data_IF_920958194658
#
_entry.id   IF_920958194658
#
_cell.length_a   1.000
_cell.length_b   1.000
_cell.length_c   1.000
_cell.angle_alpha   90.00
_cell.angle_beta   90.00
_cell.angle_gamma   90.00
#
_symmetry.space_group_name_H-M   'P 1'
#
loop_
_entity.id
_entity.type
_entity.pdbx_description
1 polymer ?
#
# COMPACT_ATOMS: atom_id res chain seq x y z
N UNK A 1 26.35 -65.76 37.63
CA UNK A 1 27.44 -63.87 37.43
C UNK A 1 27.00 -64.14 36.06
N UNK A 2 26.13 -64.03 35.64
CA UNK A 2 26.59 -63.03 34.23
C UNK A 2 25.58 -62.22 33.71
N UNK A 3 24.55 -61.41 34.57
CA UNK A 3 23.77 -60.13 34.42
C UNK A 3 24.46 -59.20 34.76
N UNK A 4 25.48 -58.61 34.50
CA UNK A 4 26.31 -57.15 35.01
C UNK A 4 27.33 -56.77 34.13
N UNK A 5 27.19 -57.50 32.89
CA UNK A 5 28.44 -56.72 31.87
C UNK A 5 27.74 -56.13 30.26
N UNK A 6 26.64 -55.89 30.16
CA UNK A 6 25.48 -55.49 29.49
C UNK A 6 24.77 -54.30 29.70
N UNK A 7 25.00 -53.44 30.50
CA UNK A 7 24.74 -51.98 30.94
C UNK A 7 25.23 -50.70 30.95
N UNK A 8 26.83 -51.08 30.81
CA UNK A 8 28.35 -49.65 29.90
C UNK A 8 28.49 -49.41 28.82
N UNK A 9 27.38 -50.26 27.77
CA UNK A 9 27.76 -50.32 26.52
C UNK A 9 26.35 -49.05 25.69
N UNK A 10 25.75 -49.48 26.40
CA UNK A 10 24.50 -48.37 25.99
C UNK A 10 24.48 -47.16 26.04
N UNK A 11 25.31 -47.23 27.24
CA UNK A 11 24.63 -45.38 27.81
C UNK A 11 26.46 -44.40 27.72
N UNK A 12 27.04 -45.00 26.25
CA UNK A 12 28.16 -44.08 25.41
C UNK A 12 27.48 -43.87 24.39
N UNK A 13 26.45 -44.84 24.03
CA UNK A 13 26.04 -44.07 22.52
C UNK A 13 24.75 -43.39 22.68
N UNK A 14 24.60 -43.53 23.74
CA UNK A 14 23.28 -41.88 24.22
C UNK A 14 23.78 -40.95 25.02
N UNK A 15 24.88 -40.19 25.13
CA UNK A 15 25.57 -39.26 25.33
C UNK A 15 26.44 -38.96 23.76
N UNK A 16 26.35 -38.61 23.19
CA UNK A 16 27.15 -38.01 21.74
C UNK A 16 26.12 -37.89 20.96
N UNK A 17 24.73 -37.38 20.61
CA UNK A 17 24.02 -36.95 20.49
C UNK A 17 23.71 -35.52 19.84
N UNK A 18 24.07 -35.13 20.96
CA UNK A 18 24.39 -33.72 20.94
C UNK A 18 25.63 -33.06 20.32
N UNK A 19 26.01 -33.85 19.04
CA UNK A 19 27.07 -33.23 18.17
C UNK A 19 25.89 -32.17 17.39
N UNK A 20 26.53 -30.78 17.85
CA UNK A 20 25.95 -29.44 16.70
C UNK A 20 25.21 -30.21 15.85
N UNK A 21 24.20 -30.06 15.78
CA UNK A 21 23.15 -29.25 14.58
C UNK A 21 23.86 -28.19 14.20
N UNK A 22 24.83 -28.06 13.50
CA UNK A 22 25.33 -26.70 12.90
C UNK A 22 24.18 -27.25 11.35
N UNK A 23 23.42 -26.36 11.56
CA UNK A 23 22.70 -25.90 10.65
C UNK A 23 23.48 -25.55 9.79
N UNK A 24 23.95 -25.95 8.85
CA UNK A 24 24.67 -25.13 7.43
C UNK A 24 23.76 -24.08 7.54
N UNK A 25 23.49 -22.96 7.54
CA UNK A 25 23.07 -21.88 7.19
C UNK A 25 22.94 -21.95 5.58
N UNK A 26 22.45 -22.03 5.04
CA UNK A 26 22.82 -21.98 3.68
C UNK A 26 22.94 -20.79 3.13
N UNK A 27 24.30 -20.19 2.69
CA UNK A 27 24.66 -18.83 2.43
C UNK A 27 24.07 -17.64 2.54
N UNK A 28 22.49 -17.65 2.06
CA UNK A 28 21.84 -15.86 1.74
C UNK A 28 20.38 -16.68 2.62
N UNK A 29 19.75 -17.68 3.63
CA UNK A 29 18.83 -17.47 3.91
C UNK A 29 18.67 -16.47 5.52
N UNK A 30 17.45 -15.66 5.05
CA UNK A 30 17.39 -14.65 5.36
C UNK A 30 16.54 -14.98 7.16
N UNK A 31 17.72 -14.69 7.44
CA UNK A 31 17.05 -14.45 9.63
C UNK A 31 15.90 -14.16 10.09
N UNK A 32 14.42 -14.92 9.98
CA UNK A 32 13.66 -13.81 9.79
C UNK A 32 12.35 -15.41 9.93
N UNK A 33 11.05 -14.80 10.12
CA UNK A 33 10.37 -15.97 10.47
C UNK A 33 8.67 -15.41 9.82
N UNK A 34 8.29 -16.05 9.48
CA UNK A 34 6.34 -15.90 8.85
C UNK A 34 5.91 -15.46 10.59
N UNK A 35 5.07 -14.47 10.70
CA UNK A 35 4.26 -13.98 11.86
C UNK A 35 2.96 -14.71 11.38
N UNK A 36 2.64 -14.14 10.21
CA UNK A 36 0.99 -14.52 9.97
C UNK A 36 0.96 -14.46 8.15
N UNK A 37 0.31 -15.96 7.92
CA UNK A 37 0.06 -15.60 6.55
C UNK A 37 -2.01 -15.90 6.01
N UNK A 38 -2.14 -15.08 5.30
CA UNK A 38 -3.27 -16.02 4.94
C UNK A 38 -3.92 -15.55 3.66
N UNK A 39 -3.78 -16.57 2.81
CA UNK A 39 -4.27 -16.41 1.39
C UNK A 39 -6.22 -16.15 1.15
N UNK A 40 -6.14 -14.65 0.52
CA UNK A 40 -7.52 -14.48 0.44
C UNK A 40 -8.39 -15.61 -0.71
N UNK A 41 -9.40 -15.58 -0.36
CA UNK A 41 -10.19 -16.80 -1.43
C UNK A 41 -9.77 -16.28 -2.83
N UNK A 42 -9.27 -17.34 -3.22
CA UNK A 42 -8.15 -17.74 -4.07
C UNK A 42 -8.97 -19.11 -4.96
N UNK A 43 -8.17 -19.38 -6.26
CA UNK A 43 -8.02 -21.50 -6.45
C UNK A 43 -7.22 -21.93 -5.42
N UNK A 44 -5.66 -20.57 -4.84
CA UNK A 44 -4.45 -21.15 -4.33
C UNK A 44 -4.81 -20.96 -2.44
N UNK A 45 -6.13 -20.92 -2.12
CA UNK A 45 -7.00 -20.68 -0.76
C UNK A 45 -6.64 -22.22 -0.46
N UNK A 46 -6.18 -22.31 0.63
CA UNK A 46 -6.39 -23.72 1.45
C UNK A 46 -5.69 -25.27 0.10
N UNK A 47 -4.73 -24.43 -0.60
CA UNK A 47 -4.40 -25.04 -1.18
C UNK A 47 -2.59 -25.69 -0.90
N UNK A 48 -2.44 -27.34 -0.98
CA UNK A 48 -0.96 -27.52 -0.16
C UNK A 48 0.13 -27.10 -1.38
N UNK A 49 -0.20 -26.10 -1.96
CA UNK A 49 1.30 -25.95 -3.16
C UNK A 49 1.30 -24.18 -2.58
N UNK A 50 0.88 -23.36 -3.89
CA UNK A 50 1.35 -22.62 -3.78
C UNK A 50 0.61 -21.68 -2.54
N UNK A 51 -0.93 -21.80 -2.09
CA UNK A 51 -1.41 -21.27 -0.97
C UNK A 51 -0.81 -21.92 0.32
N UNK A 52 0.66 -22.32 0.49
CA UNK A 52 1.16 -23.40 1.73
C UNK A 52 3.01 -23.12 1.62
N UNK A 53 3.16 -23.52 2.49
CA UNK A 53 4.58 -23.76 2.71
C UNK A 53 5.53 -22.08 2.97
N UNK A 54 4.41 -21.29 2.83
CA UNK A 54 4.85 -19.26 2.75
C UNK A 54 6.25 -19.07 3.26
N UNK A 55 7.07 -19.97 4.44
CA UNK A 55 8.45 -19.95 4.84
C UNK A 55 9.41 -20.27 3.95
N UNK A 56 9.02 -20.87 2.95
CA UNK A 56 10.45 -21.46 2.30
C UNK A 56 10.62 -20.06 1.55
N UNK A 57 9.67 -18.99 1.41
CA UNK A 57 10.57 -17.85 0.83
C UNK A 57 11.72 -17.46 1.28
N UNK A 58 11.90 -17.30 3.04
CA UNK A 58 13.26 -17.04 3.71
C UNK A 58 14.51 -17.75 3.14
N UNK A 59 14.26 -19.00 2.63
CA UNK A 59 15.47 -20.07 2.53
C UNK A 59 16.28 -19.66 1.45
N UNK A 60 16.55 -18.39 0.98
CA UNK A 60 17.66 -18.00 0.49
C UNK A 60 17.47 -18.93 -1.39
N UNK A 61 16.34 -19.51 -1.57
CA UNK A 61 15.80 -20.29 -2.62
C UNK A 61 14.71 -20.00 -3.19
N UNK A 62 14.44 -19.89 -4.52
CA UNK A 62 13.64 -19.34 -5.43
C UNK A 62 12.23 -20.90 -5.18
N UNK A 63 10.90 -19.84 -4.28
CA UNK A 63 9.82 -20.73 -3.65
C UNK A 63 8.56 -19.82 -4.03
N UNK A 64 7.82 -20.16 -5.00
CA UNK A 64 6.66 -19.79 -5.19
C UNK A 64 5.55 -19.88 -4.13
N UNK A 65 5.33 -18.74 -3.63
CA UNK A 65 3.78 -18.87 -2.83
C UNK A 65 3.25 -17.65 -3.38
N UNK A 66 1.51 -18.00 -3.67
CA UNK A 66 0.34 -16.75 -3.36
C UNK A 66 0.12 -16.28 -2.39
N UNK A 67 -0.17 -14.55 -2.26
CA UNK A 67 -1.47 -14.87 -0.81
C UNK A 67 -2.53 -14.43 -1.99
N UNK A 68 -3.09 -15.09 -2.81
CA UNK A 68 -4.81 -15.20 -3.08
C UNK A 68 -5.07 -13.76 -3.60
N UNK A 69 -6.44 -13.69 -3.84
CA UNK A 69 -6.97 -12.45 -3.98
C UNK A 69 -6.81 -10.92 -3.40
N UNK A 70 -7.13 -10.05 -3.71
CA UNK A 70 -7.09 -8.85 -3.17
C UNK A 70 -7.34 -9.09 -1.52
N UNK A 71 -5.98 -8.24 -0.52
CA UNK A 71 -5.95 -8.47 0.35
C UNK A 71 -5.48 -9.28 1.15
N UNK A 72 -4.99 -10.69 0.67
CA UNK A 72 -4.19 -11.98 1.18
C UNK A 72 -3.03 -11.35 1.46
N UNK A 73 -2.17 -11.54 2.18
CA UNK A 73 -1.12 -11.27 3.14
C UNK A 73 -0.17 -12.23 3.66
N UNK A 74 1.01 -12.09 4.12
CA UNK A 74 2.27 -12.14 4.55
C UNK A 74 2.60 -11.34 5.27
N UNK A 75 3.10 -11.66 7.07
CA UNK A 75 3.92 -10.50 7.91
C UNK A 75 5.29 -11.63 8.03
N UNK A 76 6.41 -10.88 7.87
CA UNK A 76 7.59 -11.49 8.37
C UNK A 76 8.09 -10.83 9.41
N UNK A 77 8.23 -11.41 10.52
CA UNK A 77 9.32 -10.76 11.73
C UNK A 77 10.95 -10.99 11.56
N UNK A 78 11.48 -9.98 11.39
CA UNK A 78 13.14 -10.67 10.91
C UNK A 78 13.74 -10.66 12.07
N UNK A 79 14.71 -11.40 12.42
CA UNK A 79 15.23 -11.36 13.84
C UNK A 79 16.03 -10.68 14.55
N UNK A 80 16.98 -9.95 12.77
CA UNK A 80 17.66 -8.83 12.85
C UNK A 80 17.02 -7.69 12.99
N UNK A 81 17.60 -6.68 12.53
CA UNK A 81 16.90 -5.18 11.86
C UNK A 81 17.24 -5.35 10.61
N UNK A 82 16.05 -4.72 9.91
CA UNK A 82 16.78 -3.79 8.46
C UNK A 82 16.88 -2.25 8.69
N UNK A 83 18.30 -2.09 8.77
CA UNK A 83 18.61 -0.69 8.84
C UNK A 83 18.72 -0.16 7.12
N UNK A 84 17.94 0.95 7.79
CA UNK A 84 17.64 1.76 6.92
C UNK A 84 19.39 2.56 6.63
N UNK A 85 19.83 2.17 5.73
CA UNK A 85 21.91 2.64 5.88
C UNK A 85 21.71 3.51 4.21
N UNK A 86 22.82 4.20 4.78
CA UNK A 86 23.02 5.48 3.41
C UNK A 86 24.17 4.27 2.53
N UNK A 87 24.33 3.26 2.83
CA UNK A 87 25.28 2.63 2.12
C UNK A 87 24.74 1.23 1.48
N UNK A 88 23.25 1.42 1.36
CA UNK A 88 22.38 0.80 0.39
C UNK A 88 22.32 1.35 -0.67
N UNK A 89 22.88 1.38 -1.89
CA UNK A 89 23.26 1.41 -3.11
C UNK A 89 21.55 1.78 -3.53
N UNK A 90 21.29 3.17 -4.00
CA UNK A 90 19.78 3.52 -4.61
C UNK A 90 19.16 3.66 -3.38
N UNK A 91 19.75 3.48 -2.42
CA UNK A 91 18.48 3.37 -1.02
C UNK A 91 18.17 2.01 -0.75
N UNK A 92 18.18 0.98 -1.82
CA UNK A 92 17.27 -0.26 -1.42
C UNK A 92 17.88 -0.91 0.01
N UNK A 93 17.25 -1.42 0.93
CA UNK A 93 17.34 -1.73 2.06
C UNK A 93 16.47 -3.30 1.55
N UNK A 94 16.16 -3.67 1.05
CA UNK A 94 15.71 -5.28 0.92
C UNK A 94 14.95 -5.15 -0.50
N UNK A 95 15.06 -6.68 -0.42
CA UNK A 95 14.31 -7.29 -1.80
C UNK A 95 13.21 -8.18 -1.60
N UNK A 96 12.18 -8.32 -2.37
CA UNK A 96 10.95 -9.10 -2.31
C UNK A 96 10.39 -9.02 -3.63
N UNK A 97 10.69 -10.42 -4.02
CA UNK A 97 10.53 -10.64 -5.66
C UNK A 97 9.23 -11.64 -5.89
N UNK A 98 8.83 -11.67 -7.23
CA UNK A 98 7.43 -12.93 -7.52
C UNK A 98 7.99 -13.50 -9.05
N UNK A 99 7.31 -13.75 -9.43
CA UNK A 99 7.50 -14.35 -10.56
C UNK A 99 7.04 -13.68 -11.95
N UNK A 100 6.53 -12.53 -11.75
CA UNK A 100 6.26 -11.31 -12.92
C UNK A 100 7.43 -11.72 -14.05
N UNK A 101 6.66 -11.67 -15.46
CA UNK A 101 7.67 -11.99 -16.62
C UNK A 101 7.63 -10.53 -17.81
N UNK A 102 8.66 -9.49 -18.12
CA UNK A 102 8.42 -8.33 -18.78
C UNK A 102 7.84 -8.51 -20.33
N UNK A 103 7.05 -9.31 -20.91
CA UNK A 103 6.55 -9.52 -22.31
C UNK A 103 5.63 -8.97 -22.59
N UNK A 104 4.64 -8.89 -21.44
CA UNK A 104 3.21 -7.82 -21.50
C UNK A 104 2.37 -7.41 -20.09
N UNK A 105 1.70 -6.74 -19.89
CA UNK A 105 0.91 -5.96 -18.72
C UNK A 105 -0.30 -7.71 -18.29
N UNK A 106 0.07 -9.01 -18.43
CA UNK A 106 -0.52 -9.98 -18.42
C UNK A 106 0.24 -10.75 -17.36
N UNK A 107 0.82 -10.32 -16.64
CA UNK A 107 1.58 -11.13 -15.92
C UNK A 107 2.24 -10.39 -14.24
N UNK A 108 1.86 -9.43 -14.18
CA UNK A 108 1.84 -8.62 -13.39
C UNK A 108 0.70 -8.44 -12.13
N UNK A 109 1.40 -9.14 -11.37
CA UNK A 109 0.22 -9.32 -10.44
C UNK A 109 1.02 -8.32 -8.56
N UNK A 110 1.27 -6.98 -8.92
CA UNK A 110 1.48 -6.15 -7.91
C UNK A 110 1.19 -6.43 -6.11
N UNK A 111 1.97 -6.42 -5.84
CA UNK A 111 1.85 -6.67 -4.31
C UNK A 111 2.32 -5.26 -3.52
N UNK A 112 1.43 -4.48 -2.95
CA UNK A 112 2.11 -3.61 -1.71
C UNK A 112 2.37 -4.28 -0.77
N UNK A 113 3.87 -3.26 -0.43
CA UNK A 113 4.76 -3.72 0.91
C UNK A 113 4.03 -2.73 1.87
N UNK A 114 4.05 -2.93 3.67
CA UNK A 114 4.12 -2.16 4.07
C UNK A 114 5.14 -2.95 5.15
N UNK A 115 5.74 -1.62 6.31
CA UNK A 115 6.44 -1.89 6.95
C UNK A 115 6.36 -1.51 8.46
N UNK A 116 7.12 -1.99 9.27
CA UNK A 116 6.82 -1.25 11.03
C UNK A 116 8.06 -1.58 11.80
N UNK A 117 8.17 -1.13 12.24
CA UNK A 117 9.00 -1.58 13.94
C UNK A 117 8.49 -2.17 15.04
N UNK A 118 7.64 -1.84 15.37
CA UNK A 118 6.87 -2.58 16.66
C UNK A 118 5.47 -4.05 15.85
N UNK A 119 5.22 -3.86 14.66
CA UNK A 119 4.45 -4.90 14.49
C UNK A 119 2.72 -4.64 14.67
N UNK A 120 2.57 -3.24 15.34
CA UNK A 120 1.26 -2.84 15.22
C UNK A 120 0.61 -1.30 14.64
N UNK A 121 2.14 -0.30 14.12
CA UNK A 121 1.87 1.02 13.41
C UNK A 121 2.58 0.71 12.36
N UNK A 122 2.03 0.47 11.06
CA UNK A 122 2.06 0.00 9.88
C UNK A 122 2.14 1.05 8.70
N UNK A 123 3.47 1.45 8.00
CA UNK A 123 3.83 2.63 7.20
C UNK A 123 3.51 1.69 5.43
N UNK A 124 3.16 2.27 4.58
CA UNK A 124 2.95 1.58 3.20
C UNK A 124 4.46 2.57 2.82
N UNK A 125 5.52 1.02 2.22
CA UNK A 125 5.59 1.55 1.10
C UNK A 125 6.13 2.50 -0.32
N UNK A 126 5.76 3.39 -0.76
CA UNK A 126 4.54 3.99 -1.69
C UNK A 126 5.68 3.78 -2.75
N UNK A 127 4.92 2.77 -3.73
CA UNK A 127 5.72 2.59 -5.01
C UNK A 127 5.38 3.67 -5.53
N UNK A 128 5.76 3.54 -7.35
CA UNK A 128 5.13 4.35 -8.33
C UNK A 128 3.87 4.71 -9.07
N UNK A 129 2.64 3.70 -8.67
CA UNK A 129 1.52 4.23 -8.84
C UNK A 129 0.80 5.03 -7.21
N UNK A 130 1.34 5.04 -5.97
CA UNK A 130 1.19 5.33 -5.35
C UNK A 130 0.22 6.97 -4.81
N UNK A 131 0.61 8.20 -5.60
CA UNK A 131 -0.04 8.75 -5.60
C UNK A 131 -0.91 9.16 -6.98
N UNK A 132 -1.29 7.82 -7.72
CA UNK A 132 -2.08 7.96 -8.73
C UNK A 132 -3.42 7.93 -8.54
N UNK A 133 -4.41 8.07 -8.88
CA UNK A 133 -6.19 8.95 -9.12
C UNK A 133 -6.80 7.20 -8.78
N UNK A 134 -5.97 6.70 -9.12
CA UNK A 134 -6.73 4.90 -9.38
C UNK A 134 -6.35 4.22 -8.07
N UNK A 135 -5.10 4.49 -7.73
CA UNK A 135 -5.08 4.22 -5.80
C UNK A 135 -5.78 4.52 -5.33
N UNK A 136 -6.72 3.35 -4.14
CA UNK A 136 -7.14 3.96 -3.32
C UNK A 136 -6.38 2.76 -2.13
N UNK A 137 -6.05 3.72 -1.26
CA UNK A 137 -5.49 3.63 0.03
C UNK A 137 -6.61 2.62 1.33
N UNK A 138 -7.48 3.62 1.23
CA UNK A 138 -8.47 2.94 1.93
C UNK A 138 -9.21 2.11 1.04
N UNK A 139 -9.25 0.75 0.62
CA UNK A 139 -9.87 0.05 0.34
C UNK A 139 -10.21 -1.22 1.34
N UNK A 140 -11.10 -1.73 0.75
CA UNK A 140 -12.02 -2.86 1.97
C UNK A 140 -12.36 -3.97 1.00
N UNK A 141 -12.61 -5.47 0.93
CA UNK A 141 -13.50 -6.18 0.10
C UNK A 141 -13.87 -7.20 1.91
N UNK A 142 -15.06 -7.36 2.22
CA UNK A 142 -15.72 -8.56 2.76
C UNK A 142 -16.23 -9.69 2.07
N UNK A 143 -15.11 -10.43 2.28
CA UNK A 143 -15.51 -12.45 1.95
C UNK A 143 -16.25 -12.95 2.79
N UNK A 144 -17.40 -13.56 2.17
CA UNK A 144 -18.69 -14.12 2.82
C UNK A 144 -18.30 -15.77 2.67
N UNK A 145 -18.07 -16.20 3.28
CA UNK A 145 -18.81 -17.85 2.55
C UNK A 145 -19.87 -18.48 2.20
N UNK A 146 -19.81 -19.08 1.38
CA UNK A 146 -21.27 -19.91 1.00
C UNK A 146 -21.78 -21.04 1.63
N UNK A 147 -22.83 -21.90 1.43
CA UNK A 147 -23.17 -22.92 1.87
C UNK A 147 -22.04 -24.38 0.70
N UNK A 148 -21.48 -23.92 0.00
CA UNK A 148 -21.02 -24.86 -0.81
C UNK A 148 -19.87 -24.54 -0.26
N UNK A 149 -19.24 -24.33 0.53
CA UNK A 149 -17.72 -22.92 0.94
C UNK A 149 -17.12 -22.81 0.15
N UNK A 150 -17.31 -22.11 -0.84
CA UNK A 150 -16.78 -21.00 -1.85
C UNK A 150 -16.93 -19.36 -1.34
N UNK A 151 -16.27 -18.61 -1.60
CA UNK A 151 -16.73 -17.09 -1.32
C UNK A 151 -17.60 -15.91 -2.47
N UNK A 152 -18.32 -15.47 -1.93
CA UNK A 152 -18.69 -14.31 -2.49
C UNK A 152 -17.88 -13.15 -1.90
N UNK A 153 -18.20 -11.85 -2.35
CA UNK A 153 -17.47 -10.06 -1.95
C UNK A 153 -18.78 -9.25 -1.75
N UNK A 154 -18.32 -8.48 -0.64
CA UNK A 154 -18.52 -6.90 -1.02
C UNK A 154 -17.74 -5.93 -0.92
N UNK A 155 -16.96 -4.86 -1.20
CA UNK A 155 -16.10 -3.61 -1.24
C UNK A 155 -16.58 -2.57 -0.71
N UNK A 156 -15.69 -2.26 -0.02
CA UNK A 156 -15.97 -0.48 -0.03
C UNK A 156 -16.65 0.30 -0.87
N UNK A 157 -16.55 0.12 -2.06
CA UNK A 157 -17.19 0.63 -3.23
C UNK A 157 -18.63 0.49 -3.29
N UNK A 158 -19.24 -0.96 -2.76
CA UNK A 158 -20.67 -1.06 -2.73
C UNK A 158 -20.84 -2.13 -3.65
N UNK A 159 -19.89 -2.75 -4.33
CA UNK A 159 -19.92 -3.62 -5.36
C UNK A 159 -20.10 -4.88 -4.76
N UNK A 160 -20.40 -5.92 -5.37
CA UNK A 160 -20.66 -6.95 -4.81
C UNK A 160 -20.79 -8.25 -6.06
N UNK A 161 -20.55 -9.60 -5.42
CA UNK A 161 -20.38 -10.65 -6.49
C UNK A 161 -19.85 -11.84 -5.88
N UNK A 162 -19.64 -12.90 -6.91
CA UNK A 162 -18.80 -14.06 -6.51
C UNK A 162 -17.33 -13.91 -6.84
N UNK A 163 -16.34 -14.32 -6.14
CA UNK A 163 -15.22 -14.56 -5.97
C UNK A 163 -14.21 -15.31 -6.97
N UNK A 164 -14.09 -14.53 -8.18
CA UNK A 164 -13.99 -15.85 -9.33
C UNK A 164 -14.89 -16.66 -9.40
N UNK A 165 -14.28 -17.59 -10.72
CA UNK A 165 -15.01 -19.01 -10.73
C UNK A 165 -14.46 -19.99 -9.55
N UNK A 166 -15.19 -20.30 -8.54
CA UNK A 166 -15.24 -21.34 -7.61
C UNK A 166 -13.87 -21.08 -6.37
N UNK A 167 -13.96 -19.81 -5.80
CA UNK A 167 -12.73 -19.65 -4.87
C UNK A 167 -13.47 -20.18 -3.58
N UNK A 168 -12.39 -21.17 -2.64
CA UNK A 168 -12.76 -21.25 -1.27
C UNK A 168 -12.77 -20.72 -0.53
N UNK A 169 -13.60 -20.53 0.84
CA UNK A 169 -13.27 -19.87 1.73
C UNK A 169 -12.15 -20.59 2.77
N UNK A 170 -11.53 -19.37 3.02
CA UNK A 170 -10.12 -19.98 4.07
C UNK A 170 -10.70 -20.58 5.38
N UNK A 171 -9.77 -21.80 5.33
CA UNK A 171 -10.33 -22.96 6.87
C UNK A 171 -9.08 -22.91 7.62
N UNK A 172 -9.49 -22.16 8.81
CA UNK A 172 -8.75 -21.99 10.21
C UNK A 172 -7.63 -22.93 10.31
N UNK A 173 -8.11 -24.22 10.10
CA UNK A 173 -7.13 -25.23 10.74
C UNK A 173 -5.45 -24.75 9.37
N UNK A 174 -5.97 -24.54 8.60
CA UNK A 174 -4.61 -23.83 7.75
C UNK A 174 -3.87 -22.55 7.53
N UNK A 175 -4.28 -21.90 8.29
CA UNK A 175 -4.31 -20.71 9.11
C UNK A 175 -4.27 -20.18 10.67
N UNK A 176 -3.62 -21.14 10.79
CA UNK A 176 -3.82 -21.40 12.79
C UNK A 176 -2.68 -19.93 13.51
N UNK A 177 -1.93 -19.42 12.73
CA UNK A 177 -1.73 -18.06 13.37
C UNK A 177 -2.71 -16.50 13.01
N UNK A 178 -3.75 -16.96 12.36
CA UNK A 178 -4.15 -15.56 11.87
C UNK A 178 -6.00 -15.87 12.90
N UNK A 179 -6.79 -15.25 13.35
CA UNK A 179 -8.00 -15.21 13.76
C UNK A 179 -9.01 -13.88 12.92
N UNK A 180 -9.57 -15.14 12.47
CA UNK A 180 -10.96 -14.58 11.53
C UNK A 180 -12.28 -15.24 11.75
N UNK A 181 -13.32 -14.38 11.43
CA UNK A 181 -14.64 -15.32 11.48
C UNK A 181 -15.02 -16.45 10.18
N UNK A 182 -15.14 -17.52 10.92
CA UNK A 182 -15.51 -18.64 9.66
C UNK A 182 -16.35 -18.79 8.75
N UNK A 183 -17.01 -17.55 8.71
CA UNK A 183 -18.24 -17.20 7.45
C UNK A 183 -17.92 -15.85 6.78
N UNK A 184 -17.10 -14.94 7.51
CA UNK A 184 -16.98 -13.49 7.12
C UNK A 184 -15.54 -13.10 7.56
N UNK A 185 -14.78 -12.52 6.20
CA UNK A 185 -13.63 -12.12 6.32
C UNK A 185 -13.38 -10.16 5.98
N UNK A 186 -12.59 -9.72 6.22
CA UNK A 186 -12.72 -8.64 6.03
C UNK A 186 -11.15 -8.41 5.90
N UNK A 187 -11.03 -7.54 4.75
CA UNK A 187 -9.50 -7.42 4.60
C UNK A 187 -9.25 -5.87 3.88
N UNK A 188 -8.60 -5.72 4.76
CA UNK A 188 -8.06 -3.83 3.82
C UNK A 188 -6.97 -3.74 3.82
N UNK A 189 -6.35 -2.89 2.53
CA UNK A 189 -5.19 -2.21 2.44
C UNK A 189 -5.42 -1.35 1.34
N UNK A 190 -4.20 -1.16 0.52
CA UNK A 190 -4.16 -0.54 -0.72
C UNK A 190 -4.54 -1.36 -1.84
N UNK A 191 -5.69 -0.63 -2.65
CA UNK A 191 -5.95 -1.02 -3.92
C UNK A 191 -5.44 -0.15 -5.12
N UNK A 192 -4.30 -0.84 -5.85
CA UNK A 192 -3.87 0.25 -6.95
C UNK A 192 -4.62 -0.19 -7.87
N UNK A 193 -5.31 -1.27 -8.87
CA UNK A 193 -6.64 -1.10 -10.18
C UNK A 193 -6.89 -2.29 -9.43
N UNK A 194 -8.50 -2.26 -9.74
CA UNK A 194 -9.41 -3.78 -9.91
C UNK A 194 -10.03 -3.58 -11.41
N UNK A 195 -9.97 -4.94 -11.71
CA UNK A 195 -10.76 -5.90 -12.89
C UNK A 195 -10.81 -6.87 -12.94
N UNK A 196 -12.60 -6.95 -12.88
CA UNK A 196 -13.48 -7.83 -12.69
C UNK A 196 -13.84 -8.32 -13.84
N UNK A 197 -13.69 -7.79 -14.83
CA UNK A 197 -14.09 -8.13 -16.35
C UNK A 197 -13.01 -9.87 -16.73
N UNK A 198 -13.68 -10.87 -16.65
CA UNK A 198 -12.59 -11.78 -16.67
C UNK A 198 -11.90 -12.26 -17.78
N UNK A 199 -10.57 -11.83 -17.72
CA UNK A 199 -9.71 -11.62 -19.42
C UNK A 199 -8.40 -12.18 -18.76
N UNK A 200 -7.70 -12.91 -19.70
CA UNK A 200 -6.30 -13.38 -19.33
C UNK A 200 -5.09 -12.36 -19.45
N UNK A 201 -5.82 -11.30 -20.29
CA UNK A 201 -4.80 -10.22 -20.94
C UNK A 201 -4.75 -9.11 -19.31
N UNK A 202 -5.38 -9.74 -18.38
CA UNK A 202 -5.30 -8.62 -17.23
C UNK A 202 -4.75 -8.47 -16.43
N UNK A 203 -3.54 -7.60 -15.43
CA UNK A 203 -2.64 -7.27 -15.14
C UNK A 203 -2.53 -5.60 -14.70
N UNK A 204 -1.39 -5.75 -14.20
CA UNK A 204 -1.24 -3.92 -13.68
C UNK A 204 0.60 -3.82 -13.87
N UNK A 205 0.57 -2.84 -14.92
CA UNK A 205 1.90 -2.20 -15.28
C UNK A 205 2.22 -1.76 -13.82
N UNK A 206 3.50 -1.23 -13.32
CA UNK A 206 4.01 -0.23 -12.42
C UNK A 206 5.74 0.05 -12.74
N UNK A 207 6.09 0.74 -12.31
CA UNK A 207 7.76 1.16 -12.46
C UNK A 207 8.41 0.46 -11.59
N UNK A 208 8.18 0.72 -10.09
CA UNK A 208 9.14 0.25 -9.01
C UNK A 208 7.90 0.45 -8.17
N UNK A 209 8.84 -0.59 -6.89
CA UNK A 209 8.16 -0.35 -5.21
C UNK A 209 7.24 -1.33 -5.22
N UNK A 210 6.92 -2.62 -6.08
CA UNK A 210 5.84 -3.55 -5.84
C UNK A 210 6.47 -4.53 -5.98
N UNK A 211 6.16 -6.55 -4.94
CA UNK A 211 6.25 -7.24 -5.48
C UNK A 211 5.78 -8.40 -6.81
N UNK A 212 5.84 -8.52 -7.47
CA UNK A 212 5.23 -9.27 -8.56
C UNK A 212 4.91 -8.52 -9.72
N UNK A 213 5.94 -7.55 -9.93
CA UNK A 213 5.79 -6.56 -11.19
C UNK A 213 6.25 -6.02 -11.71
N UNK A 214 7.23 -6.55 -11.77
CA UNK A 214 8.68 -6.52 -12.93
C UNK A 214 9.31 -7.68 -12.87
N UNK A 215 10.53 -7.47 -14.43
CA UNK A 215 11.70 -8.91 -14.32
C UNK A 215 12.02 -9.47 -13.40
N UNK A 216 11.70 -10.65 -13.42
CA UNK A 216 12.05 -11.30 -12.16
C UNK A 216 13.91 -11.91 -12.00
N UNK A 217 14.55 -11.95 -10.71
CA UNK A 217 15.52 -12.65 -10.83
C UNK A 217 16.54 -12.45 -9.47
N UNK A 218 16.46 -13.20 -8.63
CA UNK A 218 16.58 -13.46 -7.53
C UNK A 218 18.47 -13.29 -7.01
N UNK A 219 18.31 -12.35 -6.26
CA UNK A 219 19.85 -11.63 -6.14
C UNK A 219 19.62 -10.87 -4.79
N UNK A 220 20.85 -10.92 -4.01
CA UNK A 220 20.94 -9.85 -3.34
C UNK A 220 21.97 -8.43 -3.23
N UNK A 221 22.07 -8.07 -4.75
CA UNK A 221 23.01 -7.33 -5.34
C UNK A 221 21.56 -6.40 -5.86
N UNK A 222 21.61 -4.80 -5.34
CA UNK A 222 20.03 -4.17 -5.59
C UNK A 222 20.01 -3.92 -7.29
N UNK A 223 19.67 -3.36 -7.81
CA UNK A 223 19.29 -2.71 -9.29
C UNK A 223 18.74 -1.50 -9.07
N UNK A 224 19.20 -0.48 -9.67
CA UNK A 224 18.59 1.14 -9.49
C UNK A 224 16.87 0.77 -9.88
N UNK A 225 15.71 1.32 -9.44
CA UNK A 225 14.38 0.80 -9.74
C UNK A 225 13.94 2.23 -10.68
N UNK A 226 14.92 3.21 -10.90
CA UNK A 226 14.85 4.88 -11.37
C UNK A 226 15.25 4.44 -13.13
N UNK A 227 15.09 3.61 -13.60
CA UNK A 227 14.86 2.97 -15.04
C UNK A 227 14.48 3.72 -15.79
N UNK A 228 14.68 4.20 -17.00
CA UNK A 228 14.07 4.21 -17.97
C UNK A 228 13.12 2.49 -18.78
N UNK A 229 11.95 3.20 -19.16
CA UNK A 229 11.48 1.76 -19.57
C UNK A 229 11.14 0.55 -18.65
N UNK A 230 11.26 0.78 -17.24
CA UNK A 230 10.77 -0.27 -16.10
C UNK A 230 10.74 -1.87 -16.29
N UNK A 231 10.00 -1.63 -17.26
CA UNK A 231 9.38 -3.08 -17.20
C UNK A 231 10.11 -4.00 -18.37
N UNK A 232 11.29 -2.89 -19.25
CA UNK A 232 12.01 -4.06 -19.62
C UNK A 232 13.89 -4.11 -18.28
N UNK A 233 13.68 -3.03 -18.16
CA UNK A 233 15.03 -2.40 -17.29
C UNK A 233 15.06 -3.09 -16.18
N UNK A 234 14.66 -2.29 -15.36
CA UNK A 234 14.11 -2.55 -14.17
C UNK A 234 14.01 -4.30 -13.25
N UNK A 235 14.28 -4.12 -12.27
CA UNK A 235 14.08 -5.66 -11.68
C UNK A 235 13.01 -5.83 -10.57
N UNK A 236 12.33 -6.64 -9.90
CA UNK A 236 10.96 -6.67 -9.46
C UNK A 236 11.64 -6.48 -7.67
N UNK A 237 10.86 -6.24 -6.91
CA UNK A 237 10.68 -6.29 -5.67
C UNK A 237 11.84 -5.51 -4.82
N UNK A 238 12.54 -4.61 -5.27
CA UNK A 238 13.50 -3.32 -4.95
C UNK A 238 12.40 -2.52 -3.74
N UNK A 239 13.17 -2.21 -2.80
CA UNK A 239 12.72 -1.27 -1.56
C UNK A 239 13.34 -0.79 -0.66
N UNK A 240 13.01 0.80 -0.74
CA UNK A 240 13.84 1.72 0.14
C UNK A 240 12.65 1.86 1.64
N UNK A 241 13.18 1.75 2.49
CA UNK A 241 12.24 2.28 3.82
C UNK A 241 12.12 3.78 3.62
N UNK A 242 13.25 4.52 2.99
CA UNK A 242 12.42 5.99 2.90
C UNK A 242 11.06 6.47 2.42
N UNK A 243 10.25 4.82 1.44
CA UNK A 243 9.20 5.41 0.86
C UNK A 243 8.26 5.23 1.62
N UNK A 244 8.17 4.81 3.49
CA UNK A 244 7.03 4.77 4.03
C UNK A 244 6.58 6.21 4.34
N UNK A 245 5.45 6.08 4.22
CA UNK A 245 4.39 6.67 4.40
C UNK A 245 3.04 6.31 5.44
N UNK A 246 2.82 7.36 5.67
CA UNK A 246 1.17 7.06 6.72
C UNK A 246 -0.39 7.06 6.16
N UNK A 247 -0.79 6.81 7.10
CA UNK A 247 -2.03 7.22 6.13
C UNK A 247 -2.75 8.26 5.07
N UNK A 248 -2.23 9.54 5.83
CA UNK A 248 -2.60 10.95 4.79
C UNK A 248 -1.45 10.66 3.50
N UNK A 249 -0.84 9.76 3.49
CA UNK A 249 0.12 9.86 2.23
C UNK A 249 1.37 10.69 2.51
N UNK A 250 2.01 10.93 3.84
CA UNK A 250 2.96 11.78 4.39
C UNK A 250 4.10 11.24 4.11
N UNK A 251 5.57 11.32 4.43
CA UNK A 251 6.90 10.45 4.02
C UNK A 251 6.75 10.74 5.65
N UNK A 252 7.27 9.11 6.13
CA UNK A 252 7.72 8.80 7.52
C UNK A 252 9.17 8.37 7.42
N UNK A 253 10.13 9.02 8.28
CA UNK A 253 11.53 8.56 8.53
C UNK A 253 11.29 8.05 9.39
N UNK A 254 12.10 5.98 8.97
CA UNK A 254 12.12 5.24 9.61
C UNK A 254 13.78 4.87 9.42
N UNK A 255 14.70 5.01 10.68
CA UNK A 255 15.70 4.51 10.72
C UNK A 255 16.21 3.05 10.59
N UNK A 256 15.17 2.26 10.78
CA UNK A 256 15.22 0.69 10.77
C UNK A 256 13.82 0.27 10.92
N UNK A 257 13.50 -1.12 10.83
CA UNK A 257 12.30 -1.51 10.41
C UNK A 257 12.33 -3.18 10.89
N UNK A 258 11.69 -3.69 11.60
CA UNK A 258 11.44 -5.28 11.75
C UNK A 258 10.21 -6.46 11.35
N UNK A 259 9.37 -5.67 11.17
CA UNK A 259 8.64 -6.08 10.13
C UNK A 259 8.15 -5.76 8.82
N UNK A 260 7.81 -7.25 8.02
CA UNK A 260 7.69 -6.79 6.97
C UNK A 260 6.32 -7.02 6.77
N UNK A 261 5.45 -6.40 5.95
CA UNK A 261 4.01 -7.25 5.07
C UNK A 261 3.86 -7.09 4.17
N UNK A 262 3.52 -8.26 3.00
CA UNK A 262 3.03 -8.29 1.44
C UNK A 262 2.09 -8.40 1.67
N UNK A 263 0.99 -7.84 0.71
CA UNK A 263 -0.17 -7.86 0.33
C UNK A 263 -0.80 -7.42 -0.93
N UNK A 264 -1.89 -8.29 -1.53
CA UNK A 264 -2.07 -8.69 -2.32
C UNK A 264 -2.72 -7.01 -2.88
N UNK A 265 -2.25 -5.79 -3.40
CA UNK A 265 -2.60 -4.67 -3.48
C UNK A 265 -3.59 -4.32 -5.08
N UNK A 266 -4.08 -5.72 -5.75
CA UNK A 266 -5.39 -5.90 -6.74
C UNK A 266 -6.17 -7.06 -6.61
N UNK A 267 -7.33 -6.43 -7.61
CA UNK A 267 -8.68 -7.16 -7.47
C UNK A 267 -9.14 -7.46 -8.81
N UNK A 268 -8.21 -8.65 -9.43
CA UNK A 268 -8.39 -8.96 -10.88
C UNK A 268 -9.02 -10.38 -11.24
N UNK A 269 -9.75 -10.42 -12.30
CA UNK A 269 -10.38 -11.96 -12.55
C UNK A 269 -9.77 -11.77 -13.82
N UNK A 270 -8.63 -13.03 -13.48
CA UNK A 270 -8.06 -13.89 -15.17
C UNK A 270 -8.71 -14.65 -16.37
N UNK A 271 -10.17 -14.60 -15.91
CA UNK A 271 -10.92 -15.48 -16.79
C UNK A 271 -10.27 -17.37 -16.48
N UNK A 272 -10.27 -18.04 -17.40
CA UNK A 272 -10.04 -19.14 -17.26
C UNK A 272 -8.49 -19.38 -16.57
N UNK A 273 -7.94 -18.33 -15.99
CA UNK A 273 -6.93 -18.87 -14.65
C UNK A 273 -6.99 -18.48 -13.52
N UNK A 274 -8.74 -18.44 -13.65
CA UNK A 274 -8.80 -17.79 -12.29
C UNK A 274 -8.16 -16.27 -11.89
N UNK A 275 -8.51 -16.00 -10.53
CA UNK A 275 -8.17 -14.86 -10.16
C UNK A 275 -6.42 -14.76 -10.17
N UNK A 276 -6.10 -13.09 -10.20
CA UNK A 276 -4.94 -13.02 -10.38
C UNK A 276 -4.38 -12.31 -8.88
N UNK A 277 -3.29 -12.31 -8.85
CA UNK A 277 -2.25 -12.93 -7.13
C UNK A 277 -1.25 -12.04 -7.07
N UNK A 278 -0.95 -11.67 -6.24
CA UNK A 278 0.91 -11.72 -6.09
C UNK A 278 1.04 -12.55 -5.05
N UNK A 279 2.32 -13.26 -5.75
CA UNK A 279 3.17 -14.32 -5.72
C UNK A 279 4.18 -13.72 -5.15
N UNK A 280 5.30 -14.47 -4.44
CA UNK A 280 6.15 -14.24 -4.01
C UNK A 280 6.91 -15.56 -4.11
N UNK A 281 8.51 -14.83 -4.73
CA UNK A 281 9.85 -15.75 -5.05
C UNK A 281 10.36 -16.33 -3.96
N UNK A 282 11.00 -15.12 -3.09
CA UNK A 282 11.62 -14.45 -2.55
C UNK A 282 12.09 -13.85 -1.99
N UNK A 283 12.72 -13.94 -0.27
CA UNK A 283 13.05 -12.83 0.34
C UNK A 283 14.66 -12.25 0.71
N UNK A 284 15.83 -11.18 0.31
CA UNK A 284 16.46 -11.08 0.08
C UNK A 284 17.13 -9.77 1.06
N UNK A 285 17.97 -9.34 1.73
CA UNK A 285 18.69 -8.01 2.49
C UNK A 285 19.36 -7.39 1.36
N UNK A 286 19.63 -6.40 1.57
CA UNK A 286 20.54 -5.42 0.28
C UNK A 286 22.40 -5.53 1.48
N UNK A 287 23.18 -5.59 1.03
CA UNK A 287 24.49 -5.53 1.57
C UNK A 287 25.09 -4.07 1.53
N UNK A 288 25.86 -3.73 2.59
CA UNK A 288 26.69 -2.43 2.52
C UNK A 288 27.80 -2.56 1.30
N UNK A 289 27.54 -1.43 0.35
CA UNK A 289 28.38 -1.09 -0.32
C UNK A 289 29.22 -0.27 -0.59
N UNK A 290 30.46 -0.13 -1.14
CA UNK A 290 31.02 1.76 -0.94
C UNK A 290 30.91 2.14 -2.46
N UNK A 291 30.25 2.87 -2.58
CA UNK A 291 29.50 3.67 -3.83
C UNK A 291 29.71 5.37 -3.25
N UNK A 292 29.33 6.21 -4.43
CA UNK A 292 29.21 7.59 -4.22
C UNK A 292 27.93 7.89 -4.10
N UNK A 293 27.78 8.44 -3.08
CA UNK A 293 25.71 8.99 -2.36
C UNK A 293 26.18 10.34 -3.55
N UNK A 294 25.20 10.41 -4.50
CA UNK A 294 25.69 11.58 -5.99
C UNK A 294 24.21 11.98 -5.55
N UNK A 295 23.51 13.34 -5.16
CA UNK A 295 22.63 13.86 -4.97
C UNK A 295 22.44 15.11 -5.93
N UNK A 296 21.51 15.67 -6.38
CA UNK A 296 21.74 16.26 -7.68
C UNK A 296 21.25 18.11 -6.40
N UNK A 297 21.91 19.22 -7.05
CA UNK A 297 21.18 20.21 -7.16
C UNK A 297 19.72 20.38 -7.62
N UNK A 298 18.45 20.24 -7.04
CA UNK A 298 17.25 19.94 -7.50
C UNK A 298 16.04 21.39 -7.45
N UNK A 299 16.08 21.62 -8.33
CA UNK A 299 14.82 22.83 -8.56
C UNK A 299 13.85 22.59 -9.22
N UNK A 300 13.07 23.40 -8.56
CA UNK A 300 11.19 22.75 -9.15
C UNK A 300 10.65 23.72 -8.72
N UNK A 301 9.76 24.24 -9.88
CA UNK A 301 8.96 25.35 -10.37
C UNK A 301 7.68 24.70 -10.41
N UNK A 302 6.08 25.37 -9.49
CA UNK A 302 4.63 24.63 -10.05
C UNK A 302 4.62 25.78 -10.71
N UNK A 303 3.65 25.89 -12.34
CA UNK A 303 2.97 26.81 -12.17
C UNK A 303 3.81 28.15 -12.74
N UNK A 304 5.56 27.83 -12.72
CA UNK A 304 6.35 28.74 -13.10
C UNK A 304 7.02 29.55 -11.60
N UNK A 305 5.92 29.06 -10.54
CA UNK A 305 6.97 29.64 -9.58
C UNK A 305 7.75 29.16 -9.01
N UNK A 306 8.96 29.88 -8.26
CA UNK A 306 10.20 28.50 -7.84
C UNK A 306 9.56 28.02 -6.47
N UNK A 307 9.68 27.01 -6.34
CA UNK A 307 9.32 26.24 -4.83
C UNK A 307 10.45 25.80 -4.03
N UNK A 308 9.84 26.35 -2.36
CA UNK A 308 10.88 26.66 -1.42
C UNK A 308 10.38 25.59 -0.63
N UNK A 309 11.12 24.62 -0.18
CA UNK A 309 10.69 23.60 0.92
C UNK A 309 11.29 23.03 2.38
N UNK A 310 10.51 22.85 2.92
CA UNK A 310 11.09 22.87 4.80
C UNK A 310 12.39 21.77 4.58
N UNK A 311 12.25 21.36 5.63
CA UNK A 311 14.08 20.76 6.08
C UNK A 311 12.75 18.96 5.87
N UNK A 312 12.01 18.69 5.47
CA UNK A 312 10.97 17.44 5.21
C UNK A 312 11.08 17.40 3.71
N UNK A 313 11.70 18.57 3.27
CA UNK A 313 11.52 18.39 1.48
C UNK A 313 10.15 18.65 1.51
N UNK A 314 8.86 19.26 1.53
CA UNK A 314 7.71 19.21 2.09
C UNK A 314 7.33 20.80 1.54
N UNK A 315 6.27 21.33 0.99
CA UNK A 315 5.78 22.63 0.34
C UNK A 315 4.27 22.07 0.01
N UNK A 316 3.63 23.12 0.97
CA UNK A 316 2.08 23.45 1.00
C UNK A 316 2.27 24.60 -0.09
N UNK A 317 1.16 24.72 -1.43
CA UNK A 317 0.92 25.29 -1.86
C UNK A 317 -0.41 25.80 -2.35
N UNK A 318 -0.54 27.25 -1.84
CA UNK A 318 -1.81 28.07 -1.93
C UNK A 318 -2.14 28.66 -3.22
N UNK A 319 -3.32 29.35 -3.67
CA UNK A 319 -3.78 29.85 -4.56
C UNK A 319 -3.63 28.87 -5.57
N UNK A 320 -3.38 27.60 -5.85
CA UNK A 320 -3.64 27.23 -7.15
C UNK A 320 -4.82 27.60 -7.73
N UNK A 321 -4.67 27.50 -9.05
CA UNK A 321 -5.31 27.54 -10.57
C UNK A 321 -6.07 25.98 -10.78
N UNK A 322 -6.97 25.50 -11.50
CA UNK A 322 -7.11 24.21 -11.77
C UNK A 322 -6.15 23.37 -12.43
N UNK A 323 -5.03 23.60 -12.96
CA UNK A 323 -4.02 23.20 -12.91
C UNK A 323 -2.72 23.26 -12.59
N UNK A 324 -1.88 22.00 -12.63
CA UNK A 324 -1.00 22.51 -11.74
C UNK A 324 0.11 21.84 -12.74
N UNK A 325 1.11 22.76 -13.56
CA UNK A 325 2.49 22.47 -14.08
C UNK A 325 3.39 22.17 -13.31
N UNK A 326 4.24 21.34 -12.93
CA UNK A 326 5.44 20.68 -12.03
C UNK A 326 6.53 20.39 -13.24
N UNK A 327 7.30 21.41 -12.80
CA UNK A 327 9.03 21.33 -13.71
C UNK A 327 9.99 21.10 -12.73
N UNK A 328 11.12 20.24 -13.00
CA UNK A 328 12.06 19.86 -12.50
C UNK A 328 13.47 20.15 -12.93
N UNK A 329 14.40 20.58 -12.63
CA UNK A 329 15.39 20.62 -13.20
C UNK A 329 16.48 20.08 -11.99
N UNK A 330 17.29 18.96 -12.54
CA UNK A 330 18.07 17.74 -11.89
C UNK A 330 19.29 17.27 -12.54
N UNK A 331 20.64 18.08 -13.04
CA UNK A 331 21.29 17.77 -13.87
C UNK A 331 21.73 16.10 -13.19
N UNK A 332 22.23 15.02 -15.16
CA UNK A 332 22.34 13.55 -14.89
C UNK A 332 21.43 12.96 -13.59
N UNK A 333 20.45 13.05 -13.87
CA UNK A 333 19.05 12.11 -12.74
C UNK A 333 17.93 11.71 -13.16
N UNK A 334 17.99 10.85 -13.32
CA UNK A 334 16.58 10.21 -12.99
C UNK A 334 15.13 11.07 -12.06
N UNK A 335 14.62 11.29 -13.23
CA UNK A 335 13.08 12.45 -12.45
C UNK A 335 11.78 11.53 -12.61
N UNK A 336 11.37 11.70 -11.49
CA UNK A 336 10.02 10.77 -11.57
C UNK A 336 8.87 12.11 -11.01
N UNK A 337 7.88 12.19 -11.24
CA UNK A 337 6.25 13.19 -11.50
C UNK A 337 5.48 11.88 -10.91
N UNK A 338 4.80 12.00 -9.70
CA UNK A 338 4.35 10.63 -9.65
C UNK A 338 4.76 9.06 -10.14
N UNK A 339 4.33 8.72 -10.96
CA UNK A 339 4.47 7.29 -11.37
C UNK A 339 5.39 7.56 -13.08
N UNK A 340 5.15 8.78 -13.56
CA UNK A 340 6.01 9.07 -14.50
C UNK A 340 7.00 9.33 -14.72
N UNK A 341 8.60 8.72 -15.53
CA UNK A 341 9.80 9.15 -14.89
C UNK A 341 9.76 10.10 -16.49
N UNK A 342 9.44 11.87 -15.98
CA UNK A 342 9.60 13.04 -16.64
C UNK A 342 10.09 14.23 -15.75
N UNK A 343 10.87 14.78 -16.53
CA UNK A 343 11.58 16.26 -15.49
C UNK A 343 10.46 17.45 -15.86
N UNK A 344 9.16 17.32 -16.53
CA UNK A 344 7.81 17.92 -16.60
C UNK A 344 6.71 17.12 -16.64
N UNK A 345 5.61 17.73 -15.94
CA UNK A 345 4.21 17.32 -16.14
C UNK A 345 3.87 18.37 -16.01
N UNK A 346 2.57 18.57 -16.52
CA UNK A 346 0.91 19.41 -16.59
C UNK A 346 -0.30 18.44 -15.94
N UNK A 347 -0.93 18.88 -15.03
CA UNK A 347 -1.95 17.73 -14.62
C UNK A 347 -2.71 19.09 -14.67
N UNK A 348 -3.70 18.47 -15.79
CA UNK A 348 -4.58 19.51 -16.01
C UNK A 348 -5.85 19.78 -14.62
N UNK A 349 -5.86 19.21 -14.23
CA UNK A 349 -6.58 19.07 -12.69
C UNK A 349 -5.76 18.57 -11.81
N UNK A 350 -5.90 18.73 -10.57
CA UNK A 350 -4.70 18.56 -9.61
C UNK A 350 -5.23 17.13 -9.35
N UNK A 351 -4.01 16.35 -8.52
CA UNK A 351 -4.84 15.00 -8.31
C UNK A 351 -5.20 14.88 -7.18
N UNK A 352 -6.04 13.86 -7.23
CA UNK A 352 -7.54 13.93 -6.52
C UNK A 352 -7.06 13.92 -4.78
N UNK A 353 -5.40 13.11 -4.42
CA UNK A 353 -4.85 13.20 -3.29
C UNK A 353 -4.29 14.26 -2.69
N UNK A 354 -4.57 15.51 -3.16
CA UNK A 354 -3.73 16.57 -3.41
C UNK A 354 -2.55 16.67 -3.18
N UNK A 355 -1.73 16.25 -3.69
CA UNK A 355 -0.30 15.36 -3.72
C UNK A 355 0.17 15.53 -4.37
N UNK A 356 1.04 15.89 -5.43
CA UNK A 356 2.38 15.31 -6.19
C UNK A 356 3.66 15.29 -5.53
N UNK A 357 4.19 14.16 -5.37
CA UNK A 357 5.42 13.63 -5.29
C UNK A 357 6.79 13.43 -6.64
N UNK A 358 8.23 14.08 -6.13
CA UNK A 358 9.21 14.28 -7.07
C UNK A 358 9.76 13.80 -6.60
N UNK A 359 10.64 12.64 -7.33
CA UNK A 359 11.71 11.63 -7.20
C UNK A 359 12.66 12.22 -8.06
N UNK A 360 13.80 12.74 -7.24
CA UNK A 360 15.34 12.50 -8.13
C UNK A 360 16.23 11.95 -7.75
N UNK A 361 16.40 11.21 -8.51
CA UNK A 361 17.72 10.07 -8.36
C UNK A 361 18.78 10.32 -9.13
N UNK A 362 20.28 10.60 -8.38
CA UNK A 362 21.23 10.51 -9.39
C UNK A 362 22.16 9.85 -9.15
N UNK A 363 23.21 8.65 -9.82
CA UNK A 363 24.41 7.94 -10.17
C UNK A 363 23.70 6.86 -9.20
N UNK A 364 24.37 6.40 -8.24
CA UNK A 364 24.13 5.47 -7.11
C UNK A 364 23.76 5.66 -6.10
N UNK A 365 23.50 6.96 -6.07
CA UNK A 365 23.08 7.43 -4.57
C UNK A 365 21.35 6.81 -4.34
N UNK A 366 21.36 7.53 -3.02
CA UNK A 366 19.47 7.05 -2.84
C UNK A 366 18.73 8.50 -3.34
N UNK A 367 17.75 8.02 -3.47
CA UNK A 367 16.53 9.18 -4.28
C UNK A 367 15.96 10.47 -3.00
N UNK A 368 16.45 11.73 -3.86
CA UNK A 368 15.59 12.56 -3.38
C UNK A 368 14.17 12.66 -3.33
N UNK A 369 13.64 12.66 -2.26
CA UNK A 369 11.64 12.72 -2.00
C UNK A 369 11.49 14.21 -1.96
N UNK A 370 10.44 14.81 -3.15
CA UNK A 370 10.13 16.23 -2.50
C UNK A 370 8.31 15.84 -2.44
N UNK A 371 7.69 16.33 -1.86
CA UNK A 371 6.33 16.19 -1.35
C UNK A 371 5.59 17.55 -1.44
N UNK A 372 4.68 17.76 -2.75
CA UNK A 372 4.09 19.22 -3.16
C UNK A 372 2.81 18.70 -2.40
N UNK A 373 1.96 19.87 -1.42
CA UNK A 373 0.88 19.56 -1.41
C UNK A 373 0.12 20.82 -2.22
N UNK A 374 -0.69 20.50 -3.15
CA UNK A 374 -1.22 20.69 -4.10
C UNK A 374 -3.31 20.76 -3.96
N UNK A 375 -3.48 20.63 -2.83
CA UNK A 375 -5.17 20.47 -2.09
C UNK A 375 -5.58 21.65 -2.30
N UNK A 376 -5.42 23.17 -2.37
CA UNK A 376 -5.74 24.74 -2.73
C UNK A 376 -6.12 24.31 -4.54
N UNK A 377 -5.40 23.29 -5.52
CA UNK A 377 -5.81 23.59 -6.51
C UNK A 377 -7.15 22.06 -7.13
N UNK A 378 -7.40 21.17 -6.23
CA UNK A 378 -8.17 20.58 -6.02
C UNK A 378 -9.82 21.33 -6.50
N UNK A 379 -10.26 20.64 -7.18
CA UNK A 379 -11.57 20.74 -7.33
C UNK A 379 -12.81 20.78 -5.82
N UNK A 380 -13.54 21.86 -6.11
CA UNK A 380 -14.22 22.40 -5.09
C UNK A 380 -15.25 21.54 -5.06
N UNK A 381 -15.38 20.84 -3.77
CA UNK A 381 -16.95 19.78 -4.06
C UNK A 381 -17.81 20.65 -3.19
N UNK A 382 -19.08 20.19 -4.04
CA UNK A 382 -20.17 21.12 -4.27
C UNK A 382 -21.06 21.17 -2.51
N UNK A 383 -21.19 22.14 -2.01
CA UNK A 383 -22.11 21.75 -0.62
C UNK A 383 -23.40 21.68 -0.85
N UNK A 384 -23.84 20.74 0.16
CA UNK A 384 -24.73 20.11 0.09
C UNK A 384 -25.62 19.96 1.28
N UNK A 385 -26.74 20.09 1.87
CA UNK A 385 -27.39 20.31 2.94
C UNK A 385 -28.26 18.96 3.12
N UNK A 386 -28.12 18.11 4.11
CA UNK A 386 -29.03 16.84 4.57
C UNK A 386 -30.79 17.27 4.07
N UNK A 387 -31.05 18.36 4.35
CA UNK A 387 -32.65 18.60 3.97
C UNK A 387 -32.45 20.17 3.21
N UNK A 388 -33.35 19.81 2.00
CA UNK A 388 -33.39 21.70 1.42
C UNK A 388 -34.84 22.49 2.34
N UNK A 389 -35.35 21.62 2.75
CA UNK A 389 -36.57 22.52 3.45
C UNK A 389 -36.84 21.34 4.77
N UNK A 390 -37.54 22.01 5.87
CA UNK A 390 -37.93 21.51 7.26
C UNK A 390 -38.54 22.04 7.28
N UNK A 391 -39.78 21.42 8.35
CA UNK A 391 -40.82 22.51 9.12
C UNK A 391 -41.16 21.60 10.46
N UNK A 392 -41.23 22.50 11.22
CA UNK A 392 -41.22 22.32 12.77
C UNK A 392 -42.25 23.08 13.66
N UNK A 393 -42.38 22.67 14.62
CA UNK A 393 -43.21 23.04 15.42
C UNK A 393 -42.91 24.42 16.11
N UNK A 394 -43.50 24.64 17.18
CA UNK A 394 -42.20 26.42 17.63
C UNK A 394 -41.88 25.18 18.69
N UNK A 395 -40.49 25.34 19.13
CA UNK A 395 -39.90 25.05 20.20
C UNK A 395 -38.85 23.87 19.42
N UNK A 396 -39.09 23.34 18.81
CA UNK A 396 -38.61 21.96 18.07
C UNK A 396 -37.22 22.20 17.68
N UNK A 397 -36.67 21.45 16.96
CA UNK A 397 -35.43 21.77 16.94
C UNK A 397 -34.58 20.29 16.12
N UNK A 398 -33.95 20.62 14.49
CA UNK A 398 -33.74 19.46 13.63
C UNK A 398 -32.59 20.01 13.77
N UNK A 399 -31.42 19.11 13.41
CA UNK A 399 -29.90 19.26 13.07
C UNK A 399 -30.12 19.22 11.01
N UNK A 400 -29.39 20.21 10.81
CA UNK A 400 -29.30 19.88 8.99
C UNK A 400 -27.55 19.93 9.22
N UNK A 401 -27.31 18.34 7.80
CA UNK A 401 -25.87 18.25 7.99
C UNK A 401 -25.19 18.86 6.60
N UNK A 402 -24.42 19.14 6.73
CA UNK A 402 -23.51 19.86 5.57
C UNK A 402 -22.44 18.58 5.23
N UNK A 403 -22.31 18.10 4.01
CA UNK A 403 -21.71 17.56 3.60
C UNK A 403 -20.25 17.91 3.57
N UNK A 404 -19.60 19.10 3.85
CA UNK A 404 -18.49 20.03 4.11
C UNK A 404 -18.21 20.31 5.71
N UNK A 405 -17.04 20.37 5.91
CA UNK A 405 -16.50 20.68 7.38
C UNK A 405 -16.50 21.96 7.44
N UNK A 406 -16.28 22.63 8.35
CA UNK A 406 -15.92 23.75 8.80
C UNK A 406 -16.95 25.17 8.23
N UNK A 407 -18.33 24.54 7.82
CA UNK A 407 -18.99 25.37 7.11
C UNK A 407 -19.58 26.82 8.07
N UNK A 408 -19.99 27.71 7.65
CA UNK A 408 -20.48 28.89 8.43
C UNK A 408 -22.11 28.74 8.46
N UNK A 409 -22.56 29.17 9.40
CA UNK A 409 -24.07 28.58 9.50
C UNK A 409 -25.26 30.65 9.58
N UNK A 410 -26.29 30.69 8.95
CA UNK A 410 -26.55 31.81 9.27
C UNK A 410 -28.21 31.71 9.29
N UNK A 411 -29.19 32.25 9.91
CA UNK A 411 -30.51 32.78 9.54
C UNK A 411 -30.83 33.37 9.01
N UNK A 412 -31.72 33.88 8.11
CA UNK A 412 -32.08 34.87 7.30
C UNK A 412 -32.91 35.88 8.39
N UNK A 413 -33.89 35.26 9.67
CA UNK A 413 -34.44 35.65 10.38
C UNK A 413 -34.73 35.12 11.27
N UNK A 414 -33.64 35.38 12.66
CA UNK A 414 -33.24 34.93 14.01
C UNK A 414 -34.71 34.81 14.54
N UNK A 415 -35.59 35.63 14.37
CA UNK A 415 -36.83 35.64 15.33
C UNK A 415 -37.89 34.46 15.17
N UNK A 416 -37.72 34.08 13.40
CA UNK A 416 -38.46 32.86 13.17
C UNK A 416 -38.08 31.51 13.66
N UNK A 417 -36.22 31.61 13.46
CA UNK A 417 -35.83 30.41 13.68
C UNK A 417 -34.18 31.03 13.58
N UNK A 418 -33.65 30.03 14.68
CA UNK A 418 -32.27 30.34 14.93
C UNK A 418 -31.25 29.36 14.73
N UNK A 419 -29.98 29.53 14.12
CA UNK A 419 -29.10 28.46 13.63
C UNK A 419 -27.82 28.36 14.59
N UNK A 420 -27.49 27.13 15.43
CA UNK A 420 -25.70 27.07 15.90
C UNK A 420 -24.45 26.72 14.76
N UNK A 421 -23.48 26.68 15.00
CA UNK A 421 -22.47 26.10 14.83
C UNK A 421 -22.62 24.88 14.44
N UNK A 422 -23.32 24.04 14.93
CA UNK A 422 -23.08 22.88 14.48
C UNK A 422 -24.40 22.32 13.34
N UNK A 423 -25.15 23.07 13.05
CA UNK A 423 -26.29 23.27 12.15
C UNK A 423 -27.31 22.67 13.02
N UNK A 424 -28.09 22.86 14.20
CA UNK A 424 -28.90 23.17 15.08
C UNK A 424 -30.07 23.79 14.60
N UNK A 425 -30.72 24.04 13.69
CA UNK A 425 -32.10 24.95 13.72
C UNK A 425 -33.43 24.58 14.81
N UNK A 426 -33.33 25.75 15.40
CA UNK A 426 -34.60 26.13 16.35
C UNK A 426 -35.46 27.00 15.86
N UNK A 427 -37.18 25.96 16.22
CA UNK A 427 -38.11 27.10 15.96
C UNK A 427 -38.56 28.07 16.98
N UNK A 428 -38.15 29.33 16.97
CA UNK A 428 -38.85 30.39 17.85
C UNK A 428 -40.52 30.64 17.43
N UNK A 429 -40.52 31.45 16.68
CA UNK A 429 -41.69 31.79 16.06
C UNK A 429 -43.07 31.64 14.92
N UNK A 430 -43.75 31.96 14.67
CA UNK A 430 -44.64 31.38 13.43
C UNK A 430 -44.07 32.13 11.88
N UNK A 431 -43.26 31.26 11.02
CA UNK A 431 -42.94 32.25 9.75
C UNK A 431 -42.36 31.50 9.39
N UNK A 432 -41.58 32.10 7.88
CA UNK A 432 -40.61 31.29 7.28
C UNK A 432 -39.15 31.83 7.06
N UNK A 433 -38.20 31.05 7.34
CA UNK A 433 -36.54 31.51 7.65
C UNK A 433 -35.86 30.85 6.91
N UNK A 434 -34.85 31.23 5.82
CA UNK A 434 -34.08 30.39 5.11
C UNK A 434 -32.41 30.04 5.97
N UNK A 435 -32.21 29.27 5.93
CA UNK A 435 -31.07 28.40 6.91
C UNK A 435 -30.05 28.94 5.53
N UNK A 436 -28.37 29.26 5.83
CA UNK A 436 -27.85 29.21 5.13
C UNK A 436 -26.16 28.56 5.46
N UNK A 437 -25.60 27.74 4.57
CA UNK A 437 -24.19 26.93 5.40
C UNK A 437 -23.31 27.83 3.79
N UNK A 438 -22.35 28.47 4.66
CA UNK A 438 -20.98 28.67 3.73
C UNK A 438 -19.72 28.33 3.62
N UNK A 439 -19.54 27.64 3.18
CA UNK A 439 -18.51 26.69 2.94
C UNK A 439 -17.06 27.51 3.26
N UNK A 440 -15.70 27.02 3.70
CA UNK A 440 -14.44 28.10 3.86
C UNK A 440 -14.04 28.49 2.18
N UNK A 441 -14.30 27.85 1.41
CA UNK A 441 -13.88 28.66 0.41
C UNK A 441 -15.09 29.33 -0.43
N UNK A 442 -16.23 29.69 0.20
CA UNK A 442 -17.57 30.77 -0.43
C UNK A 442 -18.63 30.15 -1.12
N UNK A 443 -18.53 28.86 -1.01
CA UNK A 443 -19.39 28.45 -1.45
C UNK A 443 -21.14 28.15 -0.88
N UNK A 444 -22.27 28.79 -1.12
CA UNK A 444 -23.51 28.77 -0.66
C UNK A 444 -24.42 27.55 -0.82
N UNK A 445 -25.05 27.06 0.27
CA UNK A 445 -26.25 26.23 -0.17
C UNK A 445 -27.16 26.42 0.95
#
# INVERSE_FOLDING_TARGET
MLRKSISIILSIIMILSCISLNVFAEDNAVNAKVKEYLVAPSQYTNNPYYGANIENTLSGKAYTASLGNFGGYVIYEFNDKIENSDKHRYGIDFMISGNAFNSAATTQEPGQVWVSQDGTTWYALAGSEHYENETNWDYSVTYQKTETNTSTYVDSLGESGNVCARSPYPLKANYPTVDFDENSLTLSGVLLRKNLTPSTANGISTSFGYVDALSWKMSNLPVNPYVENPQQNAKDGQFDISWAVDKDGMPVHLDWVKYVKVQTATFIDGGVFGEKSTEINGVNLAEDEDFADSKADVKITVNGQAVTFDSNNYCKLDNLGKGVDVRVTAADSNVYINNERTAEKLFSEAPSKGLVRVIVQTGDGEAQIFMLDVSSALPETELKLSDSEISLDRLDSKQIKANLKNVTWSSSDEDIASVDSDGNVYAISEGTATITAVSPKGQTA
#
